data_IF_134765131462
#
_entry.id   IF_134765131462
#
_cell.length_a   1.000
_cell.length_b   1.000
_cell.length_c   1.000
_cell.angle_alpha   90.00
_cell.angle_beta   90.00
_cell.angle_gamma   90.00
#
_symmetry.space_group_name_H-M   'P 1'
#
loop_
_entity.id
_entity.type
_entity.pdbx_description
1 polymer ?
#
# COMPACT_ATOMS: atom_id res chain seq x y z
N UNK A 1 44.98 -3.31 -29.62
CA UNK A 1 43.61 -3.90 -29.74
C UNK A 1 42.94 -4.69 -28.62
N UNK A 2 42.29 -4.27 -27.57
CA UNK A 2 41.72 -4.96 -26.49
C UNK A 2 40.47 -5.80 -26.86
N UNK A 3 40.51 -6.83 -26.67
CA UNK A 3 39.35 -7.89 -26.53
C UNK A 3 38.47 -8.05 -25.27
N UNK A 4 37.24 -6.84 -25.78
CA UNK A 4 36.15 -7.44 -24.82
C UNK A 4 35.54 -9.10 -24.42
N UNK A 5 35.51 -9.14 -23.00
CA UNK A 5 35.46 -10.59 -22.80
C UNK A 5 34.12 -10.10 -22.26
N UNK A 6 33.21 -10.86 -22.75
CA UNK A 6 31.59 -11.13 -22.81
C UNK A 6 31.53 -12.14 -21.92
N UNK A 7 31.40 -12.56 -20.64
CA UNK A 7 31.14 -13.24 -19.62
C UNK A 7 29.66 -13.68 -19.55
N UNK A 8 29.08 -14.53 -20.56
CA UNK A 8 28.04 -15.69 -20.50
C UNK A 8 27.83 -16.07 -18.99
N UNK A 9 27.09 -15.88 -18.20
CA UNK A 9 26.33 -16.56 -16.97
C UNK A 9 25.77 -17.15 -17.50
N UNK A 10 26.22 -18.32 -17.45
CA UNK A 10 24.91 -19.58 -17.77
C UNK A 10 24.78 -20.17 -16.24
N UNK A 11 23.44 -19.64 -15.63
CA UNK A 11 23.08 -20.21 -14.18
C UNK A 11 22.72 -21.61 -14.82
N UNK A 12 23.50 -22.99 -14.21
CA UNK A 12 23.39 -24.21 -14.34
C UNK A 12 22.66 -24.66 -12.72
N UNK A 13 21.32 -25.06 -12.75
CA UNK A 13 20.57 -25.88 -12.05
C UNK A 13 21.07 -26.67 -11.92
N UNK A 14 21.96 -27.13 -10.66
CA UNK A 14 22.32 -29.11 -10.44
C UNK A 14 21.17 -29.44 -9.74
N UNK A 15 20.18 -30.13 -10.27
CA UNK A 15 19.50 -31.21 -9.37
C UNK A 15 20.30 -32.15 -8.45
N UNK A 16 20.33 -32.16 -7.37
CA UNK A 16 21.11 -33.21 -6.65
C UNK A 16 19.97 -33.28 -5.76
N UNK A 17 19.49 -35.21 -5.42
CA UNK A 17 18.32 -35.25 -4.71
C UNK A 17 18.53 -35.52 -3.05
N UNK A 18 18.11 -35.06 -2.33
CA UNK A 18 17.46 -35.43 -1.33
C UNK A 18 15.62 -35.06 -0.81
N UNK A 19 14.74 -35.60 -1.28
CA UNK A 19 13.48 -35.20 -0.89
C UNK A 19 13.22 -35.25 0.78
N UNK A 20 13.10 -34.64 1.41
CA UNK A 20 12.48 -34.59 2.69
C UNK A 20 11.37 -33.20 1.56
N UNK A 21 9.79 -34.05 1.90
CA UNK A 21 9.01 -33.11 1.98
C UNK A 21 8.57 -32.28 2.40
N UNK A 22 9.16 -31.10 2.17
CA UNK A 22 9.25 -29.49 2.51
C UNK A 22 7.83 -29.42 1.30
N UNK A 23 7.14 -29.21 1.94
CA UNK A 23 5.56 -28.77 1.23
C UNK A 23 5.68 -27.45 0.94
N UNK A 24 7.05 -27.20 0.24
CA UNK A 24 7.22 -25.60 -0.01
C UNK A 24 5.74 -24.97 -0.60
N UNK A 25 4.80 -24.04 0.05
CA UNK A 25 4.25 -23.46 -0.50
C UNK A 25 5.05 -22.21 -1.31
N UNK A 26 4.12 -22.61 -2.29
CA UNK A 26 4.93 -21.80 -3.35
C UNK A 26 4.67 -20.41 -3.35
N UNK A 27 5.38 -19.83 -2.44
CA UNK A 27 4.43 -18.48 -2.12
C UNK A 27 5.12 -17.39 -3.01
N UNK A 28 4.22 -17.21 -4.00
CA UNK A 28 4.57 -17.01 -5.34
C UNK A 28 4.71 -15.79 -5.69
N UNK A 29 4.25 -14.66 -4.64
CA UNK A 29 4.88 -13.34 -4.59
C UNK A 29 6.27 -12.72 -5.32
N UNK A 30 6.54 -11.89 -6.14
CA UNK A 30 7.67 -11.51 -6.60
C UNK A 30 8.39 -10.86 -5.55
N UNK A 31 8.06 -9.78 -4.42
CA UNK A 31 8.51 -9.40 -3.80
C UNK A 31 9.46 -10.21 -2.55
N UNK A 32 8.34 -11.24 -2.23
CA UNK A 32 8.86 -12.46 -1.33
C UNK A 32 10.23 -13.28 -2.16
N UNK A 33 10.01 -13.45 -3.53
CA UNK A 33 11.43 -14.05 -3.70
C UNK A 33 11.82 -13.22 -3.57
N UNK A 34 12.61 -12.06 -3.61
CA UNK A 34 13.78 -10.78 -3.23
C UNK A 34 13.86 -10.94 -2.21
N UNK A 35 13.06 -11.14 -1.34
CA UNK A 35 13.44 -10.72 0.62
C UNK A 35 13.71 -12.17 0.73
N UNK A 36 13.43 -13.29 0.28
CA UNK A 36 13.85 -14.74 0.54
C UNK A 36 15.70 -14.68 0.13
N UNK A 37 15.86 -14.51 -0.96
CA UNK A 37 17.00 -14.05 -1.71
C UNK A 37 17.94 -12.97 -0.86
N UNK A 38 17.29 -11.80 0.32
CA UNK A 38 17.69 -11.15 0.57
C UNK A 38 18.46 -9.45 -0.30
N UNK A 39 17.64 -9.65 -1.33
CA UNK A 39 18.23 -8.57 -2.41
C UNK A 39 17.11 -7.85 -2.11
N UNK A 40 16.28 -7.14 -1.56
CA UNK A 40 15.62 -6.25 -1.48
C UNK A 40 15.78 -5.59 -0.25
N UNK A 41 15.38 -4.34 -0.27
CA UNK A 41 15.13 -3.23 1.21
C UNK A 41 14.01 -3.09 1.48
N UNK A 42 13.31 -3.87 2.70
CA UNK A 42 11.59 -3.22 2.86
C UNK A 42 11.62 -2.26 3.27
N UNK A 43 10.62 -1.42 3.08
CA UNK A 43 9.90 0.02 4.01
C UNK A 43 9.09 -0.44 4.84
N UNK A 44 9.38 -0.19 5.91
CA UNK A 44 8.44 0.04 6.99
C UNK A 44 7.23 1.32 6.44
N UNK A 45 6.14 0.94 6.98
CA UNK A 45 4.88 2.27 7.27
C UNK A 45 5.65 3.45 7.71
N UNK A 46 5.64 4.45 7.30
CA UNK A 46 6.23 5.80 8.13
C UNK A 46 7.31 5.92 8.48
N UNK A 47 8.46 5.24 7.07
CA UNK A 47 9.53 5.04 6.64
C UNK A 47 10.16 5.47 5.49
N UNK A 48 10.94 6.31 5.16
CA UNK A 48 11.44 7.02 3.91
C UNK A 48 13.23 5.82 4.27
N UNK A 49 13.24 5.30 3.17
CA UNK A 49 14.96 4.22 2.73
C UNK A 49 15.35 4.78 1.38
N UNK A 50 16.27 4.87 1.48
CA UNK A 50 16.90 4.60 -0.03
C UNK A 50 18.16 3.12 -0.16
N UNK A 51 17.94 2.65 -1.15
CA UNK A 51 18.72 1.87 -1.51
C UNK A 51 19.61 1.90 -2.94
N UNK A 52 21.17 1.80 -3.19
CA UNK A 52 21.58 1.04 -4.34
C UNK A 52 20.73 0.01 -4.82
N UNK A 53 20.47 0.73 -6.26
CA UNK A 53 19.55 -0.12 -7.01
C UNK A 53 21.42 -1.15 -8.22
N UNK A 54 20.98 -1.99 -8.70
CA UNK A 54 22.22 -2.62 -9.55
C UNK A 54 21.24 -3.85 -10.05
N UNK A 55 21.38 -3.58 -11.59
CA UNK A 55 21.10 -4.08 -12.81
C UNK A 55 21.58 -6.07 -12.68
N UNK A 56 22.51 -6.41 -11.95
CA UNK A 56 23.23 -7.56 -11.80
C UNK A 56 22.48 -7.83 -10.17
N UNK A 57 21.38 -8.65 -10.05
CA UNK A 57 21.07 -9.13 -8.68
C UNK A 57 21.89 -10.22 -8.49
N UNK A 58 23.00 -10.04 -7.96
CA UNK A 58 24.15 -10.98 -7.55
C UNK A 58 24.07 -11.43 -6.03
N UNK A 59 24.09 -12.45 -5.71
CA UNK A 59 24.24 -13.09 -4.20
C UNK A 59 24.79 -12.39 -3.24
N UNK A 60 23.75 -11.36 -2.15
CA UNK A 60 24.58 -10.23 -1.18
C UNK A 60 24.52 -9.06 -1.33
N UNK A 61 23.98 -9.06 -2.94
CA UNK A 61 23.74 -7.10 -2.51
C UNK A 61 22.21 -6.79 -3.01
N UNK A 62 22.28 -5.69 -1.86
CA UNK A 62 20.38 -5.18 -1.96
C UNK A 62 20.47 -4.41 -3.48
N UNK A 63 19.68 -4.57 -4.54
CA UNK A 63 19.59 -4.37 -5.85
C UNK A 63 18.20 -3.86 -5.97
N UNK A 64 17.32 -3.68 -5.09
CA UNK A 64 15.97 -3.51 -4.76
C UNK A 64 15.23 -3.03 -3.70
N UNK A 65 14.74 -2.05 -3.65
CA UNK A 65 13.53 -1.13 -2.50
C UNK A 65 12.23 -1.50 -2.44
N UNK A 66 11.39 -1.66 -1.74
CA UNK A 66 10.53 -2.53 -2.16
C UNK A 66 9.32 -2.37 -0.24
N UNK A 67 7.94 -2.25 -0.81
CA UNK A 67 6.76 -2.24 0.71
C UNK A 67 5.94 -2.98 0.70
N UNK A 68 5.83 -3.41 2.13
CA UNK A 68 4.53 -3.69 2.38
C UNK A 68 3.38 -3.40 2.39
N UNK A 69 1.92 -4.39 2.08
CA UNK A 69 0.50 -3.85 2.77
C UNK A 69 0.19 -2.81 2.42
N UNK A 70 0.56 -2.30 0.85
CA UNK A 70 0.06 -0.91 0.86
C UNK A 70 -1.30 -1.21 0.34
N UNK A 71 -2.51 -1.10 1.81
CA UNK A 71 -4.04 -0.97 1.95
C UNK A 71 -4.08 0.70 1.25
N UNK A 72 -4.45 1.17 2.28
CA UNK A 72 -4.53 2.96 2.14
C UNK A 72 -3.80 3.78 2.06
N UNK A 73 -2.29 3.40 2.16
CA UNK A 73 -1.26 4.11 2.44
C UNK A 73 -0.76 4.60 0.76
N UNK A 74 -0.04 5.38 0.81
CA UNK A 74 0.28 6.33 -0.61
C UNK A 74 1.93 5.87 -0.33
N UNK A 75 2.80 5.18 -1.90
CA UNK A 75 4.01 5.06 -1.78
C UNK A 75 5.18 6.31 -2.68
N UNK A 76 5.45 7.05 -2.53
CA UNK A 76 6.35 7.68 -3.25
C UNK A 76 7.41 7.32 -3.26
N UNK A 77 8.28 7.29 -4.79
CA UNK A 77 9.64 6.95 -5.28
C UNK A 77 10.42 8.17 -6.12
N UNK A 78 11.68 8.02 -6.21
CA UNK A 78 12.02 8.92 -6.42
C UNK A 78 12.88 7.94 -6.88
N UNK A 79 13.74 7.37 -8.56
CA UNK A 79 14.27 6.38 -8.62
C UNK A 79 15.18 7.16 -9.57
N UNK A 80 16.42 6.42 -10.05
CA UNK A 80 17.32 6.30 -11.30
C UNK A 80 17.89 4.91 -11.46
N UNK A 81 18.86 5.09 -12.48
CA UNK A 81 19.32 3.65 -12.91
C UNK A 81 19.92 2.89 -11.51
N UNK A 82 21.00 4.06 -10.41
CA UNK A 82 21.51 3.47 -9.67
C UNK A 82 21.34 3.41 -8.28
N UNK A 83 19.84 4.15 -8.22
CA UNK A 83 19.23 4.06 -6.72
C UNK A 83 17.95 5.07 -6.74
N UNK A 84 17.69 3.88 -5.87
CA UNK A 84 15.97 5.05 -5.34
C UNK A 84 15.70 4.99 -3.65
N UNK A 85 14.82 5.87 -3.98
CA UNK A 85 14.23 6.88 -2.86
C UNK A 85 12.69 6.43 -2.49
N UNK A 86 12.45 5.58 -1.51
CA UNK A 86 10.82 5.28 -1.35
C UNK A 86 10.62 5.60 0.11
N UNK A 87 9.51 6.43 -0.05
CA UNK A 87 8.76 6.93 1.06
C UNK A 87 7.49 6.25 1.33
N UNK A 88 6.99 5.54 2.16
CA UNK A 88 5.67 4.38 2.66
C UNK A 88 4.43 5.51 3.65
N UNK A 89 4.12 6.25 3.33
CA UNK A 89 3.22 7.29 3.81
C UNK A 89 1.80 6.90 4.14
N UNK A 90 1.74 6.76 5.32
CA UNK A 90 0.06 6.00 6.02
C UNK A 90 -1.29 6.41 5.39
N UNK A 91 -2.45 6.43 5.55
CA UNK A 91 -3.12 7.85 5.32
C UNK A 91 -3.20 8.42 6.89
N UNK A 92 -2.80 8.19 7.94
CA UNK A 92 -2.80 8.98 8.80
C UNK A 92 -1.45 8.40 9.79
N UNK A 93 -1.26 9.38 10.68
CA UNK A 93 -0.51 8.88 11.74
C UNK A 93 -0.52 8.26 12.67
N UNK A 94 0.28 7.15 13.16
CA UNK A 94 -0.32 6.30 13.52
C UNK A 94 -0.53 6.59 14.95
N UNK A 95 -1.72 6.11 16.18
CA UNK A 95 -2.10 7.03 17.26
C UNK A 95 -2.30 8.45 17.81
N UNK A 96 -2.27 9.25 16.91
CA UNK A 96 -2.79 10.79 16.53
C UNK A 96 -4.13 10.80 16.98
N UNK A 97 -4.28 11.55 17.87
CA UNK A 97 -5.88 11.74 17.85
C UNK A 97 -6.24 13.46 17.61
N UNK A 98 -5.23 14.24 16.38
CA UNK A 98 -5.10 15.16 15.90
C UNK A 98 -6.19 15.11 14.41
N UNK A 99 -6.98 15.84 14.09
CA UNK A 99 -7.90 15.55 12.61
C UNK A 99 -6.71 15.90 11.99
N UNK A 100 -5.99 17.17 11.47
CA UNK A 100 -4.89 17.08 10.73
C UNK A 100 -3.71 16.13 10.65
N UNK A 101 -3.62 15.17 11.67
CA UNK A 101 -2.23 14.56 11.40
C UNK A 101 -1.55 13.42 9.95
N UNK A 102 -2.79 13.71 9.43
CA UNK A 102 -2.60 13.26 7.98
C UNK A 102 -1.96 13.96 7.21
N UNK A 103 -1.77 15.19 7.24
CA UNK A 103 -1.60 16.41 6.70
C UNK A 103 0.04 16.82 7.25
N UNK A 104 0.05 16.79 8.71
CA UNK A 104 1.34 16.52 8.91
C UNK A 104 2.24 15.40 8.73
N UNK A 105 1.63 14.10 8.90
CA UNK A 105 2.42 13.42 7.57
C UNK A 105 3.14 13.16 6.87
N UNK A 106 1.93 13.71 5.91
CA UNK A 106 2.46 14.16 4.73
C UNK A 106 3.59 14.91 4.51
N UNK A 107 3.66 16.14 4.98
CA UNK A 107 4.46 16.96 5.06
C UNK A 107 5.80 16.72 5.81
N UNK A 108 6.12 15.92 6.59
CA UNK A 108 7.34 15.15 7.45
C UNK A 108 7.57 14.23 6.17
N UNK A 109 6.99 13.44 5.98
CA UNK A 109 7.25 12.27 4.49
C UNK A 109 8.09 12.65 3.60
N UNK A 110 7.46 14.17 3.09
CA UNK A 110 8.12 14.31 1.97
C UNK A 110 9.48 15.26 2.25
N UNK A 111 9.11 16.01 3.60
CA UNK A 111 11.00 16.49 4.37
C UNK A 111 11.81 15.67 4.17
N UNK A 112 11.48 14.11 4.83
CA UNK A 112 12.77 13.20 5.37
C UNK A 112 12.92 12.49 3.77
N UNK A 113 12.05 12.39 2.47
CA UNK A 113 12.43 12.22 1.33
C UNK A 113 13.08 12.95 0.52
N UNK A 114 13.23 14.39 0.70
CA UNK A 114 13.45 15.68 0.42
C UNK A 114 15.55 15.86 1.01
N UNK A 115 15.14 15.59 2.17
CA UNK A 115 16.02 15.49 2.53
C UNK A 115 17.52 14.01 1.99
N UNK A 116 16.73 12.46 1.91
CA UNK A 116 17.05 11.64 1.68
C UNK A 116 17.91 12.09 -0.15
N UNK A 117 16.69 12.80 -0.56
CA UNK A 117 17.45 13.34 -2.02
C UNK A 117 18.82 13.74 -2.05
N UNK A 118 18.17 15.29 -1.32
CA UNK A 118 19.39 15.83 -1.39
C UNK A 118 21.08 15.29 -1.08
N UNK A 119 20.77 14.37 0.05
CA UNK A 119 22.27 13.42 0.34
C UNK A 119 22.51 12.63 -0.88
N UNK A 120 21.75 12.54 -1.74
CA UNK A 120 22.54 11.43 -2.91
C UNK A 120 21.91 12.14 -4.17
N UNK A 121 21.99 13.53 -4.54
CA UNK A 121 21.29 13.87 -5.69
C UNK A 121 22.15 13.90 -6.84
N UNK A 122 23.79 13.51 -6.66
CA UNK A 122 24.93 12.74 -7.40
C UNK A 122 24.31 11.86 -8.35
N UNK A 123 23.28 10.66 -7.80
CA UNK A 123 22.92 9.52 -8.31
C UNK A 123 21.24 9.86 -9.10
N UNK A 124 21.41 11.16 -8.93
CA UNK A 124 19.91 11.49 -9.71
C UNK A 124 19.82 12.36 -11.00
N UNK A 125 21.06 12.51 -11.32
CA UNK A 125 21.45 13.55 -12.61
C UNK A 125 20.97 12.28 -14.31
N UNK A 126 20.34 13.16 -14.64
CA UNK A 126 20.24 12.76 -15.85
C UNK A 126 18.40 12.03 -16.10
N UNK A 127 18.46 10.67 -15.89
CA UNK A 127 17.03 9.77 -15.70
C UNK A 127 16.67 9.83 -14.64
N UNK A 128 15.97 10.78 -13.85
CA UNK A 128 15.51 10.62 -12.45
C UNK A 128 13.66 10.17 -12.87
N UNK A 129 13.44 9.61 -12.06
CA UNK A 129 11.75 9.30 -12.57
C UNK A 129 11.28 9.32 -11.40
N UNK A 130 9.99 9.48 -10.89
CA UNK A 130 9.12 10.00 -10.12
C UNK A 130 8.01 9.35 -9.78
N UNK A 131 7.44 8.35 -8.79
CA UNK A 131 6.28 7.60 -9.18
C UNK A 131 5.53 7.56 -7.82
N UNK A 132 4.21 8.23 -7.99
CA UNK A 132 3.21 8.11 -6.66
C UNK A 132 2.05 7.24 -6.97
N UNK A 133 2.07 6.34 -6.14
CA UNK A 133 1.18 5.19 -5.99
C UNK A 133 0.45 5.00 -4.82
N UNK A 134 -1.47 5.04 -5.07
CA UNK A 134 -2.11 5.93 -4.02
C UNK A 134 -3.48 4.79 -4.47
N UNK A 135 -4.22 4.40 -2.66
CA UNK A 135 -5.44 4.06 -3.33
C UNK A 135 -6.25 4.79 -3.88
N UNK A 136 -7.36 4.05 -4.41
CA UNK A 136 -8.54 4.55 -4.89
C UNK A 136 -9.84 3.97 -4.21
N UNK A 137 -11.00 4.42 -4.31
CA UNK A 137 -12.05 3.93 -3.69
C UNK A 137 -13.40 3.90 -4.83
N UNK A 138 -13.32 2.97 -5.77
CA UNK A 138 -14.09 2.96 -6.94
C UNK A 138 -13.11 3.70 -7.77
N UNK A 139 -13.76 5.57 -8.09
CA UNK A 139 -13.12 6.26 -8.87
C UNK A 139 -12.39 7.42 -8.05
N UNK A 140 -12.55 7.21 -6.85
CA UNK A 140 -12.05 8.42 -5.96
C UNK A 140 -10.86 7.74 -5.03
N UNK A 141 -9.93 9.17 -5.44
CA UNK A 141 -9.15 8.82 -4.33
C UNK A 141 -9.07 9.20 -2.71
N UNK A 142 -8.58 7.72 -2.20
CA UNK A 142 -8.47 7.51 -0.84
C UNK A 142 -8.38 8.56 0.17
N UNK A 143 -7.68 9.61 -0.09
CA UNK A 143 -6.60 10.47 0.62
C UNK A 143 -6.23 11.41 -0.46
N UNK A 144 -7.12 12.30 -0.98
CA UNK A 144 -6.79 13.64 -2.42
C UNK A 144 -6.17 14.53 -1.69
N UNK A 145 -6.31 15.07 -0.20
CA UNK A 145 -5.37 16.20 0.31
C UNK A 145 -4.42 15.61 0.61
N UNK A 146 -3.84 14.46 0.85
CA UNK A 146 -2.55 14.02 0.97
C UNK A 146 -1.71 13.85 -0.79
N UNK A 147 -2.42 13.34 -1.41
CA UNK A 147 -1.88 13.50 -2.48
C UNK A 147 -1.62 14.80 -3.31
N UNK A 148 -2.32 15.61 -3.40
CA UNK A 148 -2.14 17.02 -3.42
C UNK A 148 -0.70 17.44 -2.73
N UNK A 149 -0.93 17.52 -1.85
CA UNK A 149 0.61 17.60 -1.21
C UNK A 149 1.51 17.23 -1.23
N UNK A 150 1.54 15.92 -1.34
CA UNK A 150 3.34 14.98 -2.27
C UNK A 150 3.38 15.55 -3.30
N UNK A 151 2.22 15.69 -4.31
CA UNK A 151 2.36 16.24 -5.55
C UNK A 151 3.13 17.59 -5.77
N UNK A 152 2.40 18.25 -4.81
CA UNK A 152 3.17 20.12 -4.83
C UNK A 152 4.86 20.12 -4.40
N UNK A 153 4.91 19.29 -2.96
CA UNK A 153 5.94 19.06 -2.71
C UNK A 153 7.36 18.59 -3.84
N UNK A 154 6.77 17.32 -4.36
CA UNK A 154 7.93 17.08 -5.85
C UNK A 154 7.53 18.12 -7.12
N UNK A 155 6.66 18.93 -6.87
CA UNK A 155 7.47 19.99 -8.06
C UNK A 155 7.78 21.09 -7.28
N UNK A 156 8.00 21.59 -5.86
CA UNK A 156 8.72 22.45 -5.57
C UNK A 156 10.35 21.78 -5.43
N UNK A 157 10.36 20.60 -5.36
CA UNK A 157 11.66 19.74 -5.33
C UNK A 157 12.49 20.34 -6.89
N UNK A 158 11.72 20.70 -7.57
CA UNK A 158 12.25 20.64 -9.05
C UNK A 158 12.43 19.11 -9.90
N UNK A 159 11.64 17.87 -9.21
CA UNK A 159 11.73 16.38 -9.71
C UNK A 159 10.68 16.40 -11.24
N UNK A 160 10.97 15.35 -11.59
CA UNK A 160 10.01 15.42 -12.99
C UNK A 160 8.56 15.32 -11.97
N UNK A 161 8.22 15.25 -12.89
CA UNK A 161 6.52 15.37 -12.77
C UNK A 161 5.83 13.70 -12.33
N UNK A 162 4.87 13.24 -11.30
CA UNK A 162 5.02 12.05 -11.16
C UNK A 162 4.19 11.17 -11.72
N UNK A 163 4.85 9.98 -12.08
CA UNK A 163 3.88 9.05 -12.90
C UNK A 163 2.86 8.88 -11.55
N UNK A 164 1.42 9.14 -11.84
CA UNK A 164 0.20 8.53 -11.19
C UNK A 164 -0.09 6.82 -11.36
N UNK A 165 0.03 6.43 -10.32
CA UNK A 165 -0.87 5.15 -10.61
C UNK A 165 -1.62 4.94 -9.37
N UNK A 166 -2.64 5.10 -9.64
CA UNK A 166 -4.36 4.67 -8.57
C UNK A 166 -4.22 3.05 -8.54
N UNK A 167 -4.63 2.63 -7.46
CA UNK A 167 -4.53 1.49 -7.17
C UNK A 167 -6.16 1.03 -6.46
N UNK A 168 -6.87 0.09 -6.49
CA UNK A 168 -7.98 -0.02 -6.36
C UNK A 168 -7.58 -0.89 -4.39
N UNK A 169 -8.45 0.00 -3.64
CA UNK A 169 -8.54 0.03 -1.74
C UNK A 169 -8.46 -1.21 -1.81
N UNK A 170 -8.18 -2.17 -1.25
CA UNK A 170 -8.13 -3.99 -1.18
C UNK A 170 -8.46 -3.99 0.37
N UNK A 171 -9.03 -4.90 1.05
CA UNK A 171 -9.25 -5.04 2.11
C UNK A 171 -8.24 -5.65 3.32
N UNK A 172 -7.94 -5.16 4.05
CA UNK A 172 -6.16 -5.48 5.41
C UNK A 172 -6.45 -6.84 4.85
N UNK A 173 -6.75 -7.70 4.78
CA UNK A 173 -7.17 -8.66 4.90
C UNK A 173 -6.84 -9.81 3.27
N UNK A 174 -5.71 -9.40 2.95
CA UNK A 174 -5.38 -9.55 1.56
C UNK A 174 -5.34 -11.39 1.21
N UNK A 175 -6.09 -12.04 0.44
CA UNK A 175 -5.73 -13.59 0.83
C UNK A 175 -4.66 -14.12 -0.30
N UNK A 176 -4.36 -12.92 -0.67
CA UNK A 176 -3.07 -13.30 -2.12
C UNK A 176 -1.68 -12.14 -1.45
N UNK A 177 -0.92 -13.26 -1.63
CA UNK A 177 0.77 -12.33 -1.10
C UNK A 177 1.44 -11.14 -2.26
N UNK A 178 0.37 -11.18 -3.60
CA UNK A 178 1.21 -10.33 -4.13
C UNK A 178 0.57 -8.74 -3.84
N UNK A 179 -0.44 -9.19 -2.97
CA UNK A 179 -1.75 -7.58 -2.96
C UNK A 179 -1.01 -6.81 -1.52
N UNK A 180 -0.80 -5.40 -2.51
CA UNK A 180 -0.17 -4.42 -1.62
C UNK A 180 1.17 -4.07 -1.39
N UNK A 181 1.83 -4.78 -2.63
CA UNK A 181 3.14 -5.18 -2.97
C UNK A 181 3.44 -3.94 -3.86
N UNK A 182 4.85 -3.11 -3.48
CA UNK A 182 5.88 -2.33 -4.54
C UNK A 182 6.76 -2.57 -4.28
N UNK A 183 7.73 -2.80 -5.90
CA UNK A 183 8.98 -2.82 -5.68
C UNK A 183 9.96 -2.00 -6.94
N UNK A 184 10.56 -1.54 -6.60
CA UNK A 184 11.51 -0.80 -7.55
C UNK A 184 12.92 -1.75 -7.70
N UNK A 185 13.55 -1.78 -8.89
CA UNK A 185 14.44 -3.16 -9.26
C UNK A 185 15.63 -1.88 -10.00
N UNK A 186 16.57 -2.29 -10.64
CA UNK A 186 17.64 -1.36 -11.25
C UNK A 186 17.45 -2.63 -12.59
N UNK A 187 17.40 -1.80 -13.56
CA UNK A 187 17.82 -2.18 -14.98
C UNK A 187 19.69 -1.84 -15.58
N UNK A 188 19.69 -2.08 -16.56
CA UNK A 188 20.98 -1.58 -17.51
C UNK A 188 20.79 0.10 -17.54
N UNK A 189 19.87 0.27 -18.35
CA UNK A 189 19.37 1.48 -18.24
C UNK A 189 18.42 2.52 -17.94
N UNK A 190 17.64 1.97 -16.60
CA UNK A 190 16.91 2.48 -16.00
C UNK A 190 16.23 2.15 -14.83
N UNK A 191 15.23 2.50 -14.15
CA UNK A 191 14.89 2.07 -12.78
C UNK A 191 13.23 1.41 -12.94
N UNK A 192 12.51 0.32 -13.02
CA UNK A 192 11.55 -0.32 -12.85
C UNK A 192 10.85 -0.62 -12.24
N UNK A 193 9.39 -0.21 -12.19
CA UNK A 193 8.57 -0.31 -10.74
C UNK A 193 7.50 -1.58 -11.01
N UNK A 194 7.59 -2.02 -10.38
CA UNK A 194 6.54 -3.04 -9.47
C UNK A 194 5.31 -3.13 -9.16
N UNK A 195 4.23 -3.22 -9.59
CA UNK A 195 3.10 -3.17 -8.25
C UNK A 195 2.06 -4.03 -8.06
N UNK A 196 1.93 -4.79 -7.20
CA UNK A 196 1.20 -5.76 -7.57
C UNK A 196 1.98 -7.64 -8.39
N UNK A 197 2.95 -7.01 -8.35
CA UNK A 197 3.73 -7.96 -8.92
C UNK A 197 3.56 -8.32 -10.57
N UNK A 198 2.90 -7.01 -10.89
CA UNK A 198 3.02 -6.66 -12.45
C UNK A 198 4.10 -4.70 -12.96
N UNK A 199 4.60 -5.00 -13.61
CA UNK A 199 5.36 -4.17 -14.47
C UNK A 199 5.04 -3.01 -14.58
N UNK A 200 5.04 -1.85 -14.53
CA UNK A 200 4.73 -0.52 -14.49
C UNK A 200 5.23 -0.22 -16.01
N UNK A 201 4.74 -0.13 -17.01
CA UNK A 201 5.67 0.09 -18.42
C UNK A 201 5.67 1.51 -18.30
N UNK A 202 6.50 1.94 -19.25
CA UNK A 202 6.64 3.24 -19.62
C UNK A 202 5.62 3.91 -20.28
N UNK A 203 4.67 2.87 -20.84
CA UNK A 203 3.81 3.55 -22.17
C UNK A 203 2.17 3.46 -21.64
N UNK A 204 2.42 2.64 -20.29
CA UNK A 204 0.98 2.90 -19.80
C UNK A 204 0.41 4.13 -19.04
N UNK A 205 1.68 5.08 -18.85
CA UNK A 205 1.71 6.35 -18.01
C UNK A 205 0.07 6.97 -18.49
N UNK A 206 -0.09 7.12 -19.86
CA UNK A 206 -1.49 7.89 -20.63
C UNK A 206 -2.89 7.20 -20.34
N UNK A 207 -3.10 6.23 -19.28
CA UNK A 207 -4.41 5.38 -19.79
C UNK A 207 -4.70 5.25 -18.47
N UNK A 208 -4.38 4.71 -17.49
CA UNK A 208 -4.64 4.58 -16.53
C UNK A 208 -5.51 5.71 -15.09
N UNK A 209 -6.42 6.11 -15.77
CA UNK A 209 -7.00 6.93 -15.32
C UNK A 209 -8.63 5.89 -14.76
N UNK A 210 -8.98 4.95 -13.72
CA UNK A 210 -9.51 4.07 -13.35
C UNK A 210 -10.38 3.63 -14.02
N UNK A 211 -9.88 2.20 -15.29
CA UNK A 211 -10.75 1.60 -16.04
C UNK A 211 -12.05 0.75 -15.25
N UNK A 212 -13.49 1.83 -15.79
CA UNK A 212 -14.21 0.87 -14.76
C UNK A 212 -14.74 -0.10 -15.14
N UNK A 213 -14.80 -1.14 -14.07
CA UNK A 213 -14.88 -2.47 -13.95
C UNK A 213 -16.24 -2.92 -14.76
N UNK A 214 -16.31 -4.07 -15.71
CA UNK A 214 -17.81 -4.66 -16.00
C UNK A 214 -18.56 -3.89 -16.80
N UNK A 215 -18.72 -3.90 -17.94
CA UNK A 215 -19.88 -3.57 -18.69
C UNK A 215 -20.56 -4.88 -19.02
N UNK A 216 -21.24 -4.88 -18.11
CA UNK A 216 -22.96 -5.77 -18.22
C UNK A 216 -23.23 -5.70 -19.49
N UNK A 217 -23.82 -6.63 -20.28
CA UNK A 217 -23.89 -6.49 -21.21
C UNK A 217 -25.86 -6.95 -21.09
N UNK A 218 -26.24 -5.86 -21.04
CA UNK A 218 -27.94 -6.10 -21.26
C UNK A 218 -28.10 -5.88 -22.88
N UNK A 219 -28.64 -6.92 -23.28
CA UNK A 219 -29.66 -7.46 -24.38
C UNK A 219 -30.70 -5.99 -24.03
N UNK A 220 -30.63 -5.34 -25.31
CA UNK A 220 -31.68 -4.24 -25.23
C UNK A 220 -33.10 -5.04 -26.10
N UNK A 221 -33.95 -4.70 -25.71
CA UNK A 221 -35.45 -5.10 -26.48
C UNK A 221 -36.28 -3.77 -26.20
N UNK A 222 -36.46 -3.48 -27.82
CA UNK A 222 -36.87 -2.39 -28.27
C UNK A 222 -38.89 -1.85 -27.69
N UNK A 223 -38.91 -0.70 -27.31
CA UNK A 223 -40.23 -0.23 -27.76
C UNK A 223 -40.21 1.18 -27.45
N UNK A 224 -40.90 1.93 -28.35
CA UNK A 224 -40.96 3.42 -28.32
C UNK A 224 -42.55 3.21 -27.33
N UNK A 225 -42.37 4.60 -26.98
CA UNK A 225 -43.57 5.80 -27.13
C UNK A 225 -43.01 7.06 -26.25
N UNK A 226 -43.63 8.11 -27.04
CA UNK A 226 -43.20 9.55 -27.57
C UNK A 226 -44.97 10.05 -26.04
N UNK A 227 -43.87 10.93 -25.10
CA UNK A 227 -44.39 12.24 -25.01
C UNK A 227 -44.03 13.07 -24.03
N UNK A 228 -44.34 14.42 -24.52
CA UNK A 228 -43.40 16.04 -23.92
C UNK A 228 -44.14 16.05 -22.44
N UNK A 229 -43.41 16.85 -22.07
CA UNK A 229 -44.06 17.82 -20.86
C UNK A 229 -42.54 18.99 -20.68
N UNK A 230 -43.15 19.88 -20.98
CA UNK A 230 -41.92 21.16 -20.39
C UNK A 230 -42.61 20.96 -18.97
N UNK A 231 -41.42 21.09 -18.14
CA UNK A 231 -41.32 21.97 -16.39
C UNK A 231 -40.29 22.50 -16.26
N UNK A 232 -40.55 23.81 -16.15
CA UNK A 232 -39.58 24.88 -15.15
C UNK A 232 -39.15 24.30 -14.05
N UNK A 233 -38.39 24.11 -13.65
CA UNK A 233 -38.36 23.65 -12.21
C UNK A 233 -36.50 24.58 -12.28
N UNK A 234 -36.97 25.50 -11.19
CA UNK A 234 -36.01 26.03 -10.77
C UNK A 234 -35.39 25.58 -9.46
N UNK A 235 -34.29 25.20 -9.74
CA UNK A 235 -33.48 24.03 -8.60
C UNK A 235 -32.43 25.20 -7.81
N UNK A 236 -32.77 25.25 -6.36
CA UNK A 236 -31.67 25.50 -5.88
C UNK A 236 -30.73 24.48 -5.63
N UNK A 237 -29.11 24.67 -6.23
CA UNK A 237 -27.68 24.31 -6.03
C UNK A 237 -27.58 23.90 -4.05
N UNK A 238 -28.56 23.00 -3.67
CA UNK A 238 -27.84 22.80 -2.24
C UNK A 238 -26.29 22.01 -2.51
N UNK A 239 -25.67 22.81 -1.98
CA UNK A 239 -24.12 22.26 -2.01
C UNK A 239 -24.08 20.58 -1.51
N UNK A 240 -24.39 19.45 -2.65
CA UNK A 240 -23.96 18.59 -2.50
C UNK A 240 -22.95 17.99 -1.12
N UNK A 241 -23.04 17.51 0.32
CA UNK A 241 -22.32 17.30 1.05
C UNK A 241 -21.18 16.33 0.40
N UNK A 242 -20.33 16.61 0.27
CA UNK A 242 -18.94 15.14 0.04
C UNK A 242 -19.23 14.61 1.20
N UNK A 243 -19.38 13.05 1.00
CA UNK A 243 -18.99 11.98 1.54
C UNK A 243 -17.90 12.44 2.80
N UNK A 244 -18.31 12.15 3.91
CA UNK A 244 -16.90 12.17 5.18
C UNK A 244 -16.58 10.60 5.29
N UNK A 245 -15.50 10.06 5.09
CA UNK A 245 -14.96 9.01 5.22
C UNK A 245 -14.37 9.07 6.81
N UNK A 246 -14.15 8.03 7.33
CA UNK A 246 -13.72 7.85 8.70
C UNK A 246 -12.79 6.64 8.60
N UNK A 247 -11.61 6.69 9.50
CA UNK A 247 -10.84 5.32 9.35
C UNK A 247 -11.04 4.83 10.86
N UNK A 248 -11.59 3.52 10.66
CA UNK A 248 -12.22 2.64 11.76
C UNK A 248 -11.88 1.42 11.31
N UNK A 249 -11.06 0.53 12.65
CA UNK A 249 -10.89 -0.80 12.38
C UNK A 249 -9.88 -1.40 11.58
N UNK A 250 -8.56 -0.39 11.17
CA UNK A 250 -8.18 -0.58 9.66
C UNK A 250 -8.59 -0.55 8.04
N UNK A 251 -10.21 0.28 8.26
CA UNK A 251 -10.76 0.25 6.86
C UNK A 251 -10.51 1.71 6.71
N UNK A 252 -10.83 2.09 5.93
CA UNK A 252 -11.60 3.36 5.43
C UNK A 252 -13.10 3.12 5.50
N UNK A 253 -14.05 3.84 5.81
CA UNK A 253 -15.40 3.24 5.44
C UNK A 253 -16.08 4.99 5.41
N UNK A 254 -17.65 4.97 4.97
CA UNK A 254 -18.28 5.95 5.36
C UNK A 254 -18.50 6.27 6.76
N UNK A 255 -18.34 7.93 7.14
CA UNK A 255 -18.54 8.03 8.36
C UNK A 255 -20.13 7.63 8.59
N UNK A 256 -20.21 6.62 9.72
CA UNK A 256 -21.31 5.73 10.24
C UNK A 256 -22.26 6.95 11.02
N UNK A 257 -23.67 7.13 10.19
CA UNK A 257 -24.62 7.93 11.09
C UNK A 257 -24.61 7.46 12.56
N UNK A 258 -24.04 8.21 13.49
CA UNK A 258 -24.21 7.72 14.78
C UNK A 258 -25.69 6.99 15.42
N UNK A 259 -25.12 5.62 15.33
CA UNK A 259 -26.20 4.59 15.86
C UNK A 259 -25.73 3.59 17.29
N UNK A 260 -26.92 3.73 18.08
CA UNK A 260 -26.84 3.59 19.43
C UNK A 260 -26.05 1.94 19.30
N UNK A 261 -25.53 1.77 20.56
CA UNK A 261 -24.69 0.69 21.17
C UNK A 261 -25.61 -0.41 21.38
N UNK A 262 -25.36 -1.53 21.01
CA UNK A 262 -26.05 -2.57 21.29
C UNK A 262 -25.51 -3.93 22.43
N UNK A 263 -26.55 -4.00 23.50
CA UNK A 263 -25.74 -4.71 24.54
C UNK A 263 -25.85 -6.37 24.25
N UNK A 264 -26.24 -7.11 23.42
CA UNK A 264 -25.97 -8.47 23.12
C UNK A 264 -25.05 -8.89 22.52
N UNK A 265 -24.28 -10.17 23.19
CA UNK A 265 -23.01 -10.75 22.54
C UNK A 265 -23.12 -11.49 21.60
N UNK A 266 -22.57 -11.73 20.56
CA UNK A 266 -22.59 -12.49 19.20
C UNK A 266 -22.56 -14.36 19.43
N UNK A 267 -23.33 -14.83 18.63
CA UNK A 267 -23.25 -16.48 19.12
C UNK A 267 -21.70 -17.31 18.76
N UNK A 268 -21.25 -17.88 19.70
CA UNK A 268 -19.98 -18.50 20.34
C UNK A 268 -19.16 -19.31 19.52
N UNK A 269 -19.85 -19.51 18.26
CA UNK A 269 -18.97 -20.55 17.17
C UNK A 269 -18.07 -19.97 16.47
N UNK A 270 -17.48 -18.40 16.57
CA UNK A 270 -16.49 -17.83 16.24
C UNK A 270 -15.30 -17.26 16.62
N UNK A 271 -15.66 -17.76 18.55
CA UNK A 271 -15.04 -17.18 19.54
C UNK A 271 -13.40 -17.72 19.39
N UNK A 272 -12.47 -17.13 19.22
CA UNK A 272 -11.12 -17.67 20.17
C UNK A 272 -11.28 -17.95 21.32
N UNK A 273 -10.20 -19.27 21.63
CA UNK A 273 -10.43 -20.34 22.71
C UNK A 273 -9.05 -19.18 23.55
N UNK A 274 -9.84 -18.74 24.92
CA UNK A 274 -8.60 -17.83 25.91
C UNK A 274 -9.47 -16.25 25.59
N UNK A 275 -10.51 -16.26 25.02
CA UNK A 275 -11.06 -14.89 25.42
C UNK A 275 -12.46 -14.60 26.10
N UNK A 276 -13.06 -13.30 26.36
CA UNK A 276 -13.97 -13.08 27.37
C UNK A 276 -14.96 -11.82 26.93
N UNK A 277 -15.97 -12.12 26.72
CA UNK A 277 -17.06 -11.02 25.74
C UNK A 277 -17.20 -9.99 27.01
N UNK A 278 -16.87 -8.47 26.52
CA UNK A 278 -16.70 -7.35 27.80
C UNK A 278 -17.54 -6.40 27.72
N UNK A 279 -18.92 -6.70 26.65
CA UNK A 279 -20.04 -5.88 26.27
C UNK A 279 -19.91 -5.24 24.94
N UNK A 280 -18.50 -5.44 24.25
CA UNK A 280 -18.28 -4.33 23.04
C UNK A 280 -17.17 -5.46 22.25
N UNK A 281 -16.31 -6.38 22.48
CA UNK A 281 -15.52 -6.56 22.30
C UNK A 281 -15.04 -8.37 22.56
N UNK A 282 -14.26 -9.19 22.26
CA UNK A 282 -13.99 -10.71 22.35
C UNK A 282 -12.30 -9.99 23.05
N UNK A 283 -12.27 -9.96 24.24
CA UNK A 283 -10.85 -9.15 25.04
C UNK A 283 -9.79 -10.59 25.39
N UNK A 284 -9.16 -10.41 24.94
CA UNK A 284 -7.98 -11.69 25.56
C UNK A 284 -8.06 -12.03 27.06
N UNK A 285 -8.40 -13.30 27.45
CA UNK A 285 -8.18 -13.42 29.60
C UNK A 285 -6.72 -13.77 29.49
N UNK A 286 -5.80 -13.74 28.61
CA UNK A 286 -4.44 -13.50 28.91
C UNK A 286 -3.71 -12.08 29.29
N UNK A 287 -4.53 -11.20 28.32
CA UNK A 287 -4.12 -9.77 28.33
C UNK A 287 -5.12 -8.44 27.68
N UNK A 288 -5.93 -7.94 29.09
CA UNK A 288 -7.33 -7.47 28.69
C UNK A 288 -6.89 -6.02 27.54
N UNK A 289 -5.13 -5.47 26.98
CA UNK A 289 -5.29 -4.57 26.41
C UNK A 289 -5.45 -5.04 24.92
N UNK A 290 -5.53 -6.23 24.08
CA UNK A 290 -5.89 -6.66 23.47
C UNK A 290 -7.26 -7.61 23.30
N UNK A 291 -7.93 -6.83 22.17
CA UNK A 291 -9.21 -7.55 21.74
C UNK A 291 -9.13 -8.70 20.44
N UNK A 292 -9.98 -8.91 20.14
CA UNK A 292 -10.14 -10.40 18.80
C UNK A 292 -11.25 -9.26 17.74
N UNK A 293 -10.19 -8.60 17.01
CA UNK A 293 -11.49 -7.58 16.00
C UNK A 293 -11.20 -7.87 14.60
N UNK A 294 -12.58 -8.39 13.95
CA UNK A 294 -12.14 -8.65 12.46
C UNK A 294 -11.33 -10.18 11.67
N UNK A 295 -11.36 -10.73 13.07
CA UNK A 295 -10.75 -12.43 13.28
C UNK A 295 -9.20 -12.35 13.06
N UNK A 296 -8.75 -11.38 13.67
CA UNK A 296 -7.31 -11.20 14.18
C UNK A 296 -7.18 -10.68 15.89
N UNK A 297 -5.89 -10.79 16.13
CA UNK A 297 -5.70 -9.67 17.64
C UNK A 297 -5.19 -8.38 17.03
N UNK A 298 -5.81 -7.64 17.98
CA UNK A 298 -5.64 -6.41 17.72
C UNK A 298 -5.47 -5.54 18.89
N UNK A 299 -4.28 -4.22 19.56
CA UNK A 299 -5.09 -3.31 20.77
C UNK A 299 -6.92 -3.17 21.07
N UNK A 300 -7.03 -3.13 22.05
CA UNK A 300 -8.53 -2.86 21.98
C UNK A 300 -8.82 -1.49 22.26
N UNK A 301 -9.56 -0.97 21.27
CA UNK A 301 -9.58 0.59 21.27
C UNK A 301 -9.57 1.06 22.29
N UNK A 302 -9.46 2.14 22.80
CA UNK A 302 -9.68 3.08 24.01
C UNK A 302 -8.40 2.61 24.93
N UNK A 303 -8.00 1.39 24.83
CA UNK A 303 -6.74 1.11 25.65
C UNK A 303 -5.77 1.91 25.46
N UNK A 304 -4.54 2.40 26.37
CA UNK A 304 -3.35 2.69 25.74
C UNK A 304 -2.41 1.78 26.63
N UNK A 305 -0.79 1.30 25.95
CA UNK A 305 -0.62 0.20 25.99
C UNK A 305 0.13 1.05 27.76
N UNK A 306 0.47 -0.08 28.60
CA UNK A 306 0.90 0.47 29.88
C UNK A 306 2.53 0.38 29.84
N UNK A 307 3.53 1.50 29.37
CA UNK A 307 4.43 1.53 29.57
C UNK A 307 5.54 -0.32 29.29
N UNK A 308 6.27 -0.14 27.97
CA UNK A 308 7.21 -1.04 28.00
C UNK A 308 7.78 -2.01 28.35
N UNK A 309 6.79 -2.86 29.12
CA UNK A 309 7.54 -3.93 29.41
C UNK A 309 6.62 -5.30 28.63
N UNK A 310 6.02 -5.10 27.64
CA UNK A 310 5.11 -6.10 26.62
C UNK A 310 5.73 -6.40 25.49
N UNK A 311 6.70 -6.06 24.93
CA UNK A 311 7.16 -6.29 24.15
C UNK A 311 7.78 -7.82 23.95
N UNK A 312 7.55 -8.68 24.50
CA UNK A 312 8.10 -10.04 24.53
C UNK A 312 6.75 -11.04 24.79
N UNK A 313 6.17 -11.49 24.53
CA UNK A 313 5.62 -12.86 24.17
C UNK A 313 4.50 -13.14 22.93
N UNK A 314 5.11 -13.15 21.48
CA UNK A 314 4.26 -14.26 21.11
C UNK A 314 5.03 -15.09 20.87
N UNK A 315 5.36 -16.05 21.47
CA UNK A 315 5.32 -17.35 21.37
C UNK A 315 4.17 -18.07 20.90
N UNK A 316 4.85 -18.72 19.13
CA UNK A 316 3.41 -19.76 18.67
C UNK A 316 2.81 -20.43 19.44
N UNK A 317 1.64 -19.89 19.92
CA UNK A 317 0.59 -21.21 20.07
C UNK A 317 -0.61 -21.31 18.54
N UNK A 318 -0.45 -22.39 18.68
CA UNK A 318 -1.36 -23.41 17.14
C UNK A 318 -2.28 -23.58 17.89
#
# INVERSE_FOLDING_TARGET
>A
MSRLLIVRIIVVYTESSKAANVKMSIRSGFLYRLEERQVVRLVGINEVASATLSAELGLGKIGSIGVRGLSACTVVIVASRHRAILAHVAPNELESPEEDSYIKLAHRMMDDLFEAYRNHSQWFAGNTRTWVVYAVIGSDVATPEQKDIITSRIKEMNLPEPIQIARPLKPFVSSSQSEGTVVVIGSADSARLFVEDREIANEEIGQHTATPAHTVTRSETTALASSSSNISTTGHYGSAQKPEYVWNDGTWGPKPAATAASSVAPPVSTTPTGTRWDGQYHVSTANPAYAWISGAWGLRPGQRPSSCVDRMAFVSMV
#
